data_IF_007186302514
#
_entry.id   IF_007186302514
#
_cell.length_a   1.000
_cell.length_b   1.000
_cell.length_c   1.000
_cell.angle_alpha   90.00
_cell.angle_beta   90.00
_cell.angle_gamma   90.00
#
_symmetry.space_group_name_H-M   'P 1'
#
loop_
_entity.id
_entity.type
_entity.pdbx_description
1 polymer ?
#
# COMPACT_ATOMS: atom_id res chain seq x y z
N UNK A 1 -4.19 10.77 -1.26
CA UNK A 1 -3.36 11.32 -2.43
C UNK A 1 -4.54 10.28 -3.98
N UNK A 2 -4.36 10.59 -5.22
CA UNK A 2 -4.53 10.08 -6.13
C UNK A 2 -3.73 9.73 -7.40
N UNK A 3 -2.83 9.33 -7.23
CA UNK A 3 -1.07 9.82 -8.16
C UNK A 3 -1.44 9.17 -9.55
N UNK A 4 -2.39 7.89 -9.75
CA UNK A 4 -3.00 7.73 -10.96
C UNK A 4 -4.18 8.26 -10.77
N UNK A 5 -4.39 8.68 -11.97
CA UNK A 5 -6.12 10.11 -12.78
C UNK A 5 -6.86 8.57 -12.86
N UNK A 6 -6.38 7.33 -13.38
CA UNK A 6 -6.94 5.98 -14.05
C UNK A 6 -6.18 5.01 -13.34
N UNK A 7 -7.22 3.85 -13.57
CA UNK A 7 -6.86 2.62 -12.96
C UNK A 7 -6.34 2.06 -14.51
N UNK A 8 -6.39 2.64 -15.96
CA UNK A 8 -5.90 2.37 -17.16
C UNK A 8 -4.91 2.58 -17.05
N UNK A 9 -4.30 4.11 -16.41
CA UNK A 9 -3.17 4.28 -16.09
C UNK A 9 -1.94 3.37 -15.61
N UNK A 10 -2.53 2.66 -14.25
CA UNK A 10 -1.83 1.92 -13.75
C UNK A 10 -1.46 0.66 -14.66
N UNK A 11 -2.30 0.15 -15.55
CA UNK A 11 -2.26 -1.15 -16.20
C UNK A 11 -1.29 -0.48 -17.13
N UNK A 12 -1.12 0.44 -18.04
CA UNK A 12 0.04 1.06 -18.88
C UNK A 12 1.34 1.20 -18.27
N UNK A 13 1.30 1.47 -16.99
CA UNK A 13 2.87 1.33 -16.05
C UNK A 13 3.12 -0.10 -16.01
N UNK A 14 2.76 -1.67 -16.00
CA UNK A 14 2.95 -2.64 -15.73
C UNK A 14 3.06 -2.80 -17.38
N UNK A 15 2.45 -2.95 -18.46
CA UNK A 15 2.36 -3.24 -19.78
C UNK A 15 4.29 -2.38 -20.23
N UNK A 16 4.19 -1.27 -19.74
CA UNK A 16 5.95 -0.65 -20.08
C UNK A 16 6.89 -1.19 -19.21
N UNK A 17 6.77 -2.24 -18.45
CA UNK A 17 7.74 -2.50 -17.06
C UNK A 17 7.95 -1.49 -16.25
N UNK A 18 7.48 -0.31 -16.24
CA UNK A 18 7.68 0.71 -15.27
C UNK A 18 7.15 0.15 -13.42
N UNK A 19 7.72 0.23 -12.66
CA UNK A 19 7.29 -0.01 -11.35
C UNK A 19 6.87 1.18 -10.76
N UNK A 20 5.42 0.91 -10.03
CA UNK A 20 5.03 2.18 -9.69
C UNK A 20 4.76 1.75 -7.92
N UNK A 21 4.77 1.96 -6.62
CA UNK A 21 4.69 1.76 -5.92
C UNK A 21 2.97 3.20 -5.70
N UNK A 22 1.98 2.06 -5.23
CA UNK A 22 0.70 2.61 -4.72
C UNK A 22 0.90 3.77 -3.64
N UNK A 23 0.33 4.91 -4.22
CA UNK A 23 0.23 6.14 -3.01
C UNK A 23 -0.20 5.84 -1.70
N UNK A 24 -1.14 4.89 -2.09
CA UNK A 24 -1.88 4.52 0.06
C UNK A 24 -1.18 3.93 0.27
N UNK A 25 0.37 3.38 0.02
CA UNK A 25 1.31 2.67 0.78
C UNK A 25 2.27 4.03 1.30
N UNK A 26 2.86 4.49 0.06
CA UNK A 26 3.74 5.25 -0.44
C UNK A 26 3.80 6.35 0.80
N UNK A 27 2.41 7.16 0.78
CA UNK A 27 2.12 8.43 1.87
C UNK A 27 1.60 7.87 3.07
N UNK A 28 1.24 6.88 3.40
CA UNK A 28 1.15 6.05 4.49
C UNK A 28 1.75 6.62 5.95
N UNK A 29 2.79 6.95 5.72
CA UNK A 29 3.57 7.31 7.03
C UNK A 29 3.47 8.27 8.03
N UNK A 30 2.68 9.20 6.84
CA UNK A 30 2.10 10.48 8.12
C UNK A 30 0.98 9.98 8.79
N UNK A 31 0.39 9.10 7.65
CA UNK A 31 -1.24 8.52 8.64
C UNK A 31 -0.40 7.74 10.24
N UNK A 32 0.63 6.67 9.84
CA UNK A 32 1.23 6.22 10.86
C UNK A 32 1.57 7.26 12.22
N UNK A 33 1.98 8.10 11.58
CA UNK A 33 2.99 8.83 12.95
C UNK A 33 1.60 9.55 13.47
N UNK A 34 0.50 10.04 12.87
CA UNK A 34 -0.66 10.63 13.40
C UNK A 34 -1.49 9.86 14.29
N UNK A 35 -1.91 8.46 13.57
CA UNK A 35 -2.48 7.63 14.47
C UNK A 35 -1.97 6.82 15.73
N UNK A 36 -0.48 6.52 15.38
CA UNK A 36 0.32 6.37 16.28
C UNK A 36 0.48 6.85 17.37
N UNK A 37 0.60 8.29 17.33
CA UNK A 37 0.91 9.18 18.34
C UNK A 37 -0.55 9.63 19.17
N UNK A 38 -1.88 9.87 17.99
CA UNK A 38 -2.69 10.51 19.19
C UNK A 38 -3.54 9.47 19.47
N UNK A 39 -3.69 8.33 18.80
CA UNK A 39 -5.22 7.65 19.02
C UNK A 39 -3.97 6.19 20.21
N UNK A 40 -3.06 5.40 19.63
CA UNK A 40 -2.75 4.70 20.13
C UNK A 40 -1.36 4.78 21.49
N UNK A 41 -1.07 5.92 21.75
CA UNK A 41 -0.08 6.54 22.30
C UNK A 41 1.50 5.77 22.17
N UNK A 42 1.82 5.19 21.41
CA UNK A 42 2.74 4.40 20.93
C UNK A 42 3.86 5.39 21.18
N UNK A 43 4.86 5.36 21.38
CA UNK A 43 6.13 5.93 21.64
C UNK A 43 7.18 6.05 20.80
N UNK A 44 7.54 4.97 19.84
CA UNK A 44 8.09 4.66 18.74
C UNK A 44 7.29 4.42 17.50
N UNK A 45 6.93 4.62 16.32
CA UNK A 45 6.16 4.70 14.98
C UNK A 45 7.36 3.84 14.04
N UNK A 46 8.38 3.95 14.20
CA UNK A 46 9.45 4.06 13.12
C UNK A 46 9.33 2.50 12.70
N UNK A 47 9.28 1.22 13.22
CA UNK A 47 9.30 0.28 13.01
C UNK A 47 7.48 0.07 12.20
N UNK A 48 7.08 0.86 12.38
CA UNK A 48 5.82 0.74 11.37
C UNK A 48 5.69 1.32 10.33
N UNK A 49 6.51 2.60 10.33
CA UNK A 49 7.07 3.06 8.69
C UNK A 49 7.72 2.62 8.05
N UNK A 50 8.68 1.82 8.72
CA UNK A 50 9.72 0.87 7.67
C UNK A 50 9.27 -0.22 7.04
N UNK A 51 8.41 -0.85 7.74
CA UNK A 51 7.18 -1.95 7.76
C UNK A 51 6.52 -1.45 6.58
N UNK A 52 6.37 -0.29 5.86
CA UNK A 52 5.70 0.20 4.68
C UNK A 52 6.51 -0.27 3.24
N UNK A 53 7.55 -0.40 3.73
CA UNK A 53 8.86 -1.06 2.34
C UNK A 53 8.85 -2.59 1.97
N UNK A 54 8.95 -3.23 3.40
CA UNK A 54 8.01 -4.59 2.88
C UNK A 54 6.72 -4.73 2.35
N UNK A 55 5.96 -3.79 3.02
CA UNK A 55 4.50 -4.05 2.13
C UNK A 55 4.33 -3.24 0.86
N UNK A 56 4.92 -2.59 0.83
CA UNK A 56 5.51 -2.57 -0.91
C UNK A 56 5.87 -3.39 -1.61
N UNK A 57 6.94 -3.85 -1.59
CA UNK A 57 7.84 -5.70 -1.65
C UNK A 57 6.65 -6.57 -2.25
N UNK A 58 5.87 -6.71 -1.11
CA UNK A 58 5.05 -7.81 -0.86
C UNK A 58 3.69 -7.45 -2.22
N UNK A 59 3.46 -6.34 -1.96
CA UNK A 59 2.63 -6.16 -3.24
C UNK A 59 2.95 -5.97 -4.81
N UNK A 60 4.08 -5.54 -4.84
CA UNK A 60 4.54 -5.29 -6.55
C UNK A 60 5.12 -6.90 -6.74
N UNK A 61 5.81 -7.80 -5.54
CA UNK A 61 5.97 -9.59 -5.54
C UNK A 61 4.39 -10.43 -6.27
N UNK A 62 3.31 -9.55 -5.77
CA UNK A 62 1.95 -10.45 -5.76
C UNK A 62 1.45 -9.64 -7.08
N UNK A 63 1.14 -8.63 -7.18
CA UNK A 63 1.36 -7.90 -8.82
C UNK A 63 1.69 -8.59 -9.62
N UNK A 64 3.08 -8.66 -9.56
CA UNK A 64 3.44 -9.85 -10.99
C UNK A 64 3.73 -11.04 -11.10
N UNK A 65 3.41 -11.92 -10.34
CA UNK A 65 2.60 -12.82 -10.01
C UNK A 65 1.42 -13.20 -10.54
N UNK A 66 0.98 -12.46 -10.42
CA UNK A 66 -0.83 -12.22 -10.24
C UNK A 66 -1.11 -11.67 -11.75
N UNK A 67 -0.21 -10.70 -12.69
CA UNK A 67 -1.07 -10.21 -14.24
C UNK A 67 -1.55 -8.70 -13.45
N UNK A 68 -1.63 -8.52 -12.03
CA UNK A 68 -2.57 -7.72 -11.68
C UNK A 68 -1.86 -6.31 -11.86
N UNK A 69 -2.61 -5.15 -11.38
CA UNK A 69 -2.13 -3.87 -11.19
C UNK A 69 -1.41 -3.72 -10.08
N UNK A 70 -0.70 -2.85 -9.29
CA UNK A 70 0.18 -2.72 -7.54
C UNK A 70 -1.24 -2.65 -7.35
N UNK A 71 -1.88 -1.55 -7.63
CA UNK A 71 -3.12 -0.66 -6.90
C UNK A 71 -4.17 -2.02 -6.37
N UNK A 72 -4.58 -2.81 -7.21
CA UNK A 72 -5.58 -3.70 -7.46
C UNK A 72 -5.36 -4.85 -6.16
N UNK A 73 -3.81 -4.67 -5.95
CA UNK A 73 -3.37 -5.88 -5.28
C UNK A 73 -3.41 -5.14 -3.93
N UNK A 74 -2.79 -4.22 -3.80
CA UNK A 74 -3.10 -3.40 -2.17
C UNK A 74 -4.56 -3.08 -1.91
N UNK A 75 -5.27 -3.10 -2.84
CA UNK A 75 -6.78 -2.72 -2.02
C UNK A 75 -7.27 -4.08 -2.00
N UNK A 76 -6.90 -5.32 -2.57
CA UNK A 76 -8.04 -6.63 -2.35
C UNK A 76 -6.47 -6.92 -1.02
N UNK A 77 -5.63 -6.64 -0.51
CA UNK A 77 -4.82 -6.72 0.75
C UNK A 77 -5.76 -6.25 1.57
N UNK A 78 -5.79 -5.02 1.16
CA UNK A 78 -6.35 -4.08 2.28
C UNK A 78 -7.85 -4.42 2.74
N UNK A 79 -8.91 -4.82 1.89
CA UNK A 79 -9.89 -5.08 2.71
C UNK A 79 -9.50 -6.74 3.10
N UNK A 80 -8.99 -7.29 2.56
CA UNK A 80 -8.88 -8.68 3.74
C UNK A 80 -8.29 -8.54 4.85
N UNK A 81 -7.69 -7.62 5.08
CA UNK A 81 -7.21 -7.17 6.41
C UNK A 81 -8.24 -6.40 7.19
N UNK A 82 -8.80 -5.69 6.95
CA UNK A 82 -10.30 -5.34 7.03
C UNK A 82 -11.09 -6.11 7.49
N UNK A 83 -11.88 -6.82 6.42
CA UNK A 83 -12.46 -8.43 6.84
C UNK A 83 -11.74 -9.18 8.12
N UNK A 84 -10.82 -9.73 8.37
CA UNK A 84 -10.22 -10.25 9.29
C UNK A 84 -9.64 -9.85 10.79
N UNK A 85 -10.28 -8.28 10.46
CA UNK A 85 -10.30 -7.85 12.19
C UNK A 85 -11.96 -7.29 12.74
N UNK A 86 -12.77 -7.78 12.08
CA UNK A 86 -13.96 -7.89 12.17
C UNK A 86 -14.60 -9.23 13.27
N UNK A 87 -13.42 -10.08 13.65
CA UNK A 87 -13.53 -11.18 13.99
C UNK A 87 -13.06 -10.90 16.05
#
# INVERSE_FOLDING_TARGET
>A
NNILASQEAGRILVERGILHVPDLIASAGAVIEGIGRLVMDLPDRTPLIDKLGETAREVLSEARRTGRTPSEVALARALRRVGAGKG
#
